data_IF_225637683983
#
_entry.id   IF_225637683983
#
_cell.length_a   1.000
_cell.length_b   1.000
_cell.length_c   1.000
_cell.angle_alpha   90.00
_cell.angle_beta   90.00
_cell.angle_gamma   90.00
#
_symmetry.space_group_name_H-M   'P 1'
#
loop_
_entity.id
_entity.type
_entity.pdbx_description
1 polymer ?
#
# COMPACT_ATOMS: atom_id res chain seq x y z
N UNK A 1 9.31 18.38 -22.20
CA UNK A 1 8.11 17.81 -22.51
C UNK A 1 8.45 16.19 -22.35
N UNK A 2 7.83 15.48 -21.47
CA UNK A 2 7.50 13.83 -20.54
C UNK A 2 7.39 13.36 -22.03
N UNK A 3 7.60 11.97 -22.38
CA UNK A 3 7.87 11.10 -22.51
C UNK A 3 7.14 9.86 -22.28
N UNK A 4 6.69 8.17 -22.98
CA UNK A 4 6.69 7.43 -22.48
C UNK A 4 7.63 6.60 -21.46
N UNK A 5 8.73 6.94 -21.62
CA UNK A 5 9.80 6.51 -20.73
C UNK A 5 9.64 7.44 -19.21
N UNK A 6 8.73 8.20 -18.91
CA UNK A 6 8.39 8.94 -18.03
C UNK A 6 7.43 8.43 -17.02
N UNK A 7 6.57 7.21 -17.38
CA UNK A 7 5.57 6.83 -16.92
C UNK A 7 5.82 5.41 -16.57
N UNK A 8 4.82 4.24 -15.93
CA UNK A 8 5.22 3.25 -15.63
C UNK A 8 4.20 2.18 -16.80
N UNK A 9 4.61 1.32 -17.61
CA UNK A 9 4.43 0.89 -18.89
C UNK A 9 4.66 -1.01 -18.63
N UNK A 10 4.73 -0.91 -17.34
CA UNK A 10 5.17 -2.11 -16.84
C UNK A 10 4.04 -3.32 -16.83
N UNK A 11 2.75 -2.66 -16.67
CA UNK A 11 1.89 -3.83 -16.97
C UNK A 11 1.89 -4.43 -18.60
N UNK A 12 1.64 -3.00 -19.67
CA UNK A 12 1.33 -2.92 -20.56
C UNK A 12 2.58 -3.77 -21.41
N UNK A 13 3.96 -3.69 -21.03
CA UNK A 13 5.38 -4.50 -21.38
C UNK A 13 5.15 -6.31 -21.38
N UNK A 14 4.60 -6.30 -19.48
CA UNK A 14 4.03 -7.58 -19.50
C UNK A 14 3.14 -8.15 -20.51
N UNK A 15 2.07 -7.64 -20.88
CA UNK A 15 1.10 -8.26 -21.71
C UNK A 15 1.46 -8.34 -23.29
N UNK A 16 2.15 -7.32 -23.58
CA UNK A 16 2.97 -7.70 -24.82
C UNK A 16 4.00 -8.94 -25.12
N UNK A 17 4.87 -9.02 -24.09
CA UNK A 17 6.17 -9.61 -23.57
C UNK A 17 5.76 -11.15 -23.54
N UNK A 18 4.42 -11.13 -23.03
CA UNK A 18 4.09 -12.94 -22.24
C UNK A 18 3.24 -13.46 -23.82
N UNK A 19 2.24 -12.52 -24.79
CA UNK A 19 1.89 -12.88 -25.98
C UNK A 19 3.39 -13.09 -27.03
N UNK A 20 3.98 -12.32 -27.08
CA UNK A 20 5.38 -12.60 -27.95
C UNK A 20 6.11 -13.38 -27.70
N UNK A 21 6.40 -14.05 -26.51
CA UNK A 21 6.95 -14.80 -26.36
C UNK A 21 6.77 -16.10 -26.54
N UNK A 22 5.02 -16.42 -26.58
CA UNK A 22 4.58 -17.70 -27.44
C UNK A 22 4.33 -17.72 -28.70
N UNK A 23 4.77 -16.63 -29.42
CA UNK A 23 5.25 -16.64 -30.72
C UNK A 23 6.05 -16.53 -31.11
N UNK A 24 7.47 -16.57 -30.21
CA UNK A 24 8.79 -16.83 -30.15
C UNK A 24 9.31 -15.57 -31.52
N UNK A 25 8.49 -14.08 -30.61
CA UNK A 25 9.19 -12.97 -30.96
C UNK A 25 10.25 -12.45 -30.87
N UNK A 26 11.60 -11.62 -31.15
CA UNK A 26 12.51 -11.19 -30.47
C UNK A 26 12.54 -9.60 -29.73
N UNK A 27 13.07 -9.55 -28.76
CA UNK A 27 12.97 -7.97 -27.99
C UNK A 27 12.33 -7.01 -28.99
N UNK A 28 13.23 -6.82 -30.00
CA UNK A 28 13.26 -5.13 -30.84
C UNK A 28 11.61 -5.59 -31.52
N UNK A 29 11.54 -6.87 -31.92
CA UNK A 29 9.74 -6.97 -32.21
C UNK A 29 8.73 -6.82 -31.58
N UNK A 30 9.17 -6.95 -29.91
CA UNK A 30 8.10 -7.00 -28.62
C UNK A 30 8.09 -5.65 -28.60
N UNK A 31 9.43 -4.63 -28.39
CA UNK A 31 9.07 -3.55 -28.35
C UNK A 31 8.68 -2.14 -29.04
N UNK A 32 8.45 -2.51 -30.71
CA UNK A 32 8.26 -2.26 -31.24
C UNK A 32 6.17 -2.51 -31.36
N UNK A 33 5.58 -3.88 -30.89
CA UNK A 33 4.37 -3.89 -30.59
C UNK A 33 3.91 -2.90 -29.57
N UNK A 34 4.50 -2.95 -28.46
CA UNK A 34 4.15 -1.88 -27.20
C UNK A 34 4.42 -0.93 -28.07
N UNK A 35 5.13 -0.09 -29.08
CA UNK A 35 4.97 1.32 -29.19
C UNK A 35 3.31 1.36 -29.76
N UNK A 36 3.52 0.39 -30.70
CA UNK A 36 2.16 0.46 -31.78
C UNK A 36 0.93 0.58 -31.07
N UNK A 37 1.03 -0.44 -30.15
CA UNK A 37 -0.19 -0.76 -28.51
C UNK A 37 -0.41 0.49 -27.72
N UNK A 38 0.95 1.44 -27.35
CA UNK A 38 0.34 2.62 -26.65
C UNK A 38 0.27 3.91 -27.67
N UNK A 39 0.43 3.62 -28.92
CA UNK A 39 -0.38 5.01 -29.96
C UNK A 39 -1.44 4.52 -30.35
N UNK A 40 -2.05 3.31 -30.28
CA UNK A 40 -3.44 2.79 -30.69
C UNK A 40 -4.09 3.33 -29.44
N UNK A 41 -3.58 3.62 -28.18
CA UNK A 41 -3.93 3.21 -26.92
C UNK A 41 -4.36 5.37 -26.60
N UNK A 42 -3.22 5.78 -27.06
CA UNK A 42 -4.04 6.78 -27.17
C UNK A 42 -5.47 7.64 -27.20
N UNK A 43 -5.88 6.83 -28.53
CA UNK A 43 -7.09 7.42 -29.14
C UNK A 43 -8.06 6.64 -28.27
N UNK A 44 -8.16 5.99 -27.52
CA UNK A 44 -9.25 5.50 -26.05
C UNK A 44 -9.80 6.07 -25.54
N UNK A 45 -8.88 7.28 -24.94
CA UNK A 45 -9.05 7.72 -24.07
C UNK A 45 -9.36 7.31 -22.34
N UNK A 46 -9.42 6.12 -22.41
CA UNK A 46 -9.70 4.98 -21.26
C UNK A 46 -8.32 4.38 -20.67
N UNK A 47 -7.27 4.33 -21.56
CA UNK A 47 -6.02 4.37 -21.16
C UNK A 47 -5.98 4.92 -20.47
N UNK A 48 -5.20 4.82 -18.89
CA UNK A 48 -4.54 5.52 -18.44
C UNK A 48 -3.15 5.05 -17.87
N UNK A 49 -2.23 5.98 -17.31
CA UNK A 49 -0.84 4.95 -16.82
C UNK A 49 -0.38 5.82 -16.19
N UNK A 50 0.61 5.57 -15.03
CA UNK A 50 0.89 6.36 -13.74
C UNK A 50 2.47 7.01 -14.54
N UNK A 51 2.49 8.13 -13.93
CA UNK A 51 3.81 9.13 -13.69
C UNK A 51 4.80 8.18 -13.23
N UNK A 52 5.94 7.96 -13.38
CA UNK A 52 6.82 7.45 -12.44
C UNK A 52 7.72 8.64 -11.26
N UNK A 53 7.29 9.74 -12.14
CA UNK A 53 7.11 11.03 -10.75
C UNK A 53 6.49 10.95 -9.63
N UNK A 54 5.45 11.37 -9.97
CA UNK A 54 4.20 11.43 -8.59
C UNK A 54 3.30 10.19 -8.59
N UNK A 55 3.21 9.44 -9.40
CA UNK A 55 2.26 8.59 -9.21
C UNK A 55 1.19 8.39 -10.14
N UNK A 56 0.81 9.67 -10.01
CA UNK A 56 -1.18 10.08 -10.35
C UNK A 56 -1.32 9.41 -11.84
N UNK A 57 -2.23 8.57 -11.78
CA UNK A 57 -2.48 8.00 -13.42
C UNK A 57 -3.17 9.30 -14.28
N UNK A 58 -2.57 9.29 -15.43
CA UNK A 58 -3.14 10.29 -16.71
C UNK A 58 -3.47 9.39 -17.88
N UNK A 59 -4.79 9.90 -18.41
CA UNK A 59 -4.77 9.23 -19.82
C UNK A 59 -3.65 9.03 -20.63
N UNK A 60 -3.72 8.37 -21.49
CA UNK A 60 -2.29 7.76 -22.19
C UNK A 60 -2.30 8.63 -23.44
N UNK A 61 -3.01 9.96 -23.81
CA UNK A 61 -2.85 10.90 -24.53
C UNK A 61 -2.93 12.48 -24.08
N UNK A 62 -2.81 12.23 -22.93
CA UNK A 62 -2.22 13.45 -22.30
C UNK A 62 -1.14 13.02 -20.98
N UNK A 63 -0.13 13.14 -21.58
CA UNK A 63 1.07 13.28 -20.87
C UNK A 63 2.02 14.32 -20.33
N UNK A 64 1.05 15.15 -20.86
CA UNK A 64 1.50 16.72 -20.39
C UNK A 64 0.98 16.91 -19.12
N UNK A 65 1.74 16.43 -18.16
CA UNK A 65 1.36 16.97 -16.82
C UNK A 65 2.34 17.81 -16.09
N UNK A 66 2.21 18.90 -15.76
CA UNK A 66 2.48 19.30 -14.15
C UNK A 66 2.49 18.11 -12.79
N UNK A 67 3.61 17.81 -12.77
CA UNK A 67 3.60 17.05 -11.42
C UNK A 67 3.98 18.21 -9.72
N UNK A 68 2.83 17.71 -9.33
CA UNK A 68 2.48 18.83 -8.09
C UNK A 68 3.14 18.04 -7.04
N UNK A 69 4.34 19.06 -6.16
CA UNK A 69 5.00 18.58 -5.08
C UNK A 69 4.12 17.73 -4.04
N UNK A 70 3.02 17.86 -3.43
CA UNK A 70 2.28 17.43 -3.16
C UNK A 70 1.82 15.32 -3.29
N UNK A 71 1.89 15.91 -4.86
CA UNK A 71 1.56 14.20 -5.34
C UNK A 71 2.65 13.57 -5.68
N UNK A 72 4.31 14.45 -5.67
CA UNK A 72 5.38 13.35 -5.56
C UNK A 72 5.81 13.08 -4.16
N UNK A 73 5.25 13.76 -2.95
CA UNK A 73 5.96 13.80 -1.95
C UNK A 73 4.69 12.27 -1.80
N UNK A 74 3.66 12.45 -1.88
CA UNK A 74 2.53 11.27 -1.60
C UNK A 74 2.78 9.95 -2.33
N UNK A 75 3.30 9.77 -3.76
CA UNK A 75 4.21 8.96 -3.83
C UNK A 75 5.27 8.39 -3.68
N UNK A 76 6.12 9.15 -3.08
CA UNK A 76 7.36 8.52 -2.10
C UNK A 76 6.83 8.21 -0.77
N UNK A 77 5.77 8.72 -0.28
CA UNK A 77 5.38 8.13 1.26
C UNK A 77 4.91 6.84 0.63
N UNK A 78 4.20 6.23 0.06
CA UNK A 78 3.56 5.37 -0.26
C UNK A 78 4.66 4.39 -0.99
N UNK A 79 5.72 4.66 -1.46
CA UNK A 79 6.49 4.20 -2.43
C UNK A 79 7.36 3.33 -1.51
N UNK A 80 7.99 4.39 -0.56
CA UNK A 80 9.36 4.41 0.13
C UNK A 80 8.87 4.33 1.90
N UNK A 81 8.86 3.49 2.19
CA UNK A 81 8.30 3.48 3.63
C UNK A 81 8.97 4.18 4.67
N UNK A 82 10.43 4.27 4.52
CA UNK A 82 11.42 4.06 5.62
C UNK A 82 12.00 5.44 5.60
N UNK A 83 12.19 6.49 4.35
CA UNK A 83 13.41 7.11 4.59
C UNK A 83 12.89 8.78 4.24
N UNK A 84 12.05 9.10 4.11
CA UNK A 84 11.45 10.36 3.94
C UNK A 84 9.87 10.96 4.31
N UNK A 85 9.30 10.82 5.70
CA UNK A 85 8.39 11.23 6.51
C UNK A 85 8.39 12.72 6.70
N UNK A 86 9.27 13.39 6.49
CA UNK A 86 9.29 14.81 7.22
C UNK A 86 8.06 15.71 6.09
N UNK A 87 6.92 15.21 6.43
CA UNK A 87 6.03 16.38 5.72
C UNK A 87 6.06 17.51 5.67
N UNK A 88 6.53 18.73 4.69
CA UNK A 88 6.65 19.64 4.84
C UNK A 88 5.02 20.52 5.23
N UNK A 89 5.40 21.36 5.90
CA UNK A 89 3.60 21.86 6.42
C UNK A 89 2.56 22.70 5.00
N UNK A 90 3.89 23.15 4.21
CA UNK A 90 3.00 23.39 3.10
C UNK A 90 2.07 22.69 2.59
N UNK A 91 2.54 20.84 2.59
CA UNK A 91 1.78 20.13 1.77
C UNK A 91 0.46 19.39 2.61
N UNK A 92 0.63 19.68 3.63
CA UNK A 92 -0.51 19.31 4.91
C UNK A 92 -2.05 19.91 4.55
N UNK A 93 -1.61 21.22 3.95
CA UNK A 93 -3.08 22.06 3.43
C UNK A 93 -3.81 21.17 2.27
N UNK A 94 -2.32 21.20 0.90
CA UNK A 94 -2.93 20.75 -0.03
C UNK A 94 -3.19 19.36 -0.34
N UNK A 95 -2.77 18.35 0.61
CA UNK A 95 -3.13 17.19 0.51
C UNK A 95 -4.71 16.96 1.15
N UNK A 96 -5.19 17.90 1.78
CA UNK A 96 -6.51 17.16 2.49
C UNK A 96 -7.14 18.22 1.74
N UNK A 97 -6.85 19.10 0.89
CA UNK A 97 -7.92 19.76 0.08
C UNK A 97 -8.17 19.02 -1.48
N UNK A 98 -7.02 18.38 -2.17
CA UNK A 98 -6.98 17.72 -2.81
C UNK A 98 -7.27 16.08 -3.14
N UNK A 99 -7.18 15.72 -2.02
CA UNK A 99 -7.87 14.27 -1.28
C UNK A 99 -8.85 14.12 -0.47
N UNK A 100 -9.65 15.40 -0.29
CA UNK A 100 -10.38 14.74 1.17
C UNK A 100 -11.17 13.82 1.03
N UNK A 101 -11.52 13.60 2.70
CA UNK A 101 -12.07 12.62 3.08
C UNK A 101 -13.42 12.16 2.20
N UNK A 102 -13.55 11.14 1.48
CA UNK A 102 -14.61 10.92 1.17
C UNK A 102 -15.93 10.61 1.53
N UNK A 103 -16.92 11.14 0.49
CA UNK A 103 -18.40 10.45 1.51
C UNK A 103 -18.70 8.61 1.44
N UNK A 104 -18.80 8.58 2.48
CA UNK A 104 -19.13 7.15 2.76
C UNK A 104 -18.03 6.00 3.56
N UNK A 105 -16.67 6.43 3.50
CA UNK A 105 -15.21 6.31 4.13
C UNK A 105 -15.71 6.89 5.85
N UNK A 106 -16.28 5.97 6.61
CA UNK A 106 -16.83 6.41 7.85
C UNK A 106 -15.71 5.57 8.51
N UNK A 107 -14.83 4.42 8.56
CA UNK A 107 -14.07 3.39 9.36
C UNK A 107 -12.92 3.08 8.43
N UNK A 108 -11.80 3.27 9.09
CA UNK A 108 -10.46 2.55 8.33
C UNK A 108 -9.98 1.72 9.89
N UNK A 109 -9.29 0.76 9.14
CA UNK A 109 -8.33 -0.21 10.08
C UNK A 109 -7.25 -0.17 9.85
N UNK A 110 -6.41 -0.91 11.29
CA UNK A 110 -5.53 -0.66 10.94
C UNK A 110 -4.48 -2.31 11.70
N UNK A 111 -3.78 -3.14 10.81
CA UNK A 111 -3.16 -4.58 11.26
C UNK A 111 -1.82 -3.73 12.06
N UNK A 112 -1.46 -4.67 13.38
CA UNK A 112 -0.77 -4.28 14.37
C UNK A 112 -0.14 -6.02 14.23
N UNK A 113 1.00 -6.27 14.47
CA UNK A 113 1.41 -7.54 14.34
C UNK A 113 2.80 -7.65 15.65
N UNK A 114 2.42 -8.60 17.00
CA UNK A 114 3.21 -8.75 17.83
C UNK A 114 4.15 -9.72 17.71
N UNK A 115 5.37 -9.61 17.64
CA UNK A 115 6.21 -10.53 17.51
C UNK A 115 6.55 -11.30 19.28
N UNK A 116 6.64 -10.73 19.83
CA UNK A 116 6.52 -11.26 21.63
C UNK A 116 5.68 -11.04 22.18
N UNK A 117 5.23 -11.81 23.61
CA UNK A 117 4.03 -11.23 24.56
C UNK A 117 3.89 -10.49 25.26
N UNK A 118 5.79 -9.61 25.22
CA UNK A 118 5.87 -8.39 25.77
C UNK A 118 5.39 -7.01 25.11
N UNK A 119 5.98 -7.15 23.95
CA UNK A 119 5.09 -6.12 22.98
C UNK A 119 3.36 -6.24 23.44
N UNK A 120 3.17 -6.96 22.82
CA UNK A 120 1.57 -7.33 22.85
C UNK A 120 0.96 -6.71 24.39
N UNK A 121 1.17 -7.45 25.38
CA UNK A 121 0.82 -6.68 26.64
C UNK A 121 1.13 -5.34 27.32
N UNK A 122 2.30 -4.93 26.27
CA UNK A 122 2.55 -3.37 26.99
C UNK A 122 1.45 -2.74 25.95
N UNK A 123 1.76 -2.91 24.19
CA UNK A 123 0.60 -2.55 23.98
C UNK A 123 -1.16 -2.42 24.02
N UNK A 124 -1.61 -3.56 24.52
CA UNK A 124 -2.69 -3.33 25.56
C UNK A 124 -2.92 -2.71 26.52
N UNK A 125 -2.11 -2.58 27.24
CA UNK A 125 -2.07 -1.77 28.02
C UNK A 125 -2.15 -0.10 27.82
N UNK A 126 -1.37 0.35 26.94
CA UNK A 126 -1.46 2.04 26.24
C UNK A 126 -2.75 2.28 25.68
N UNK A 127 -3.22 0.91 24.96
CA UNK A 127 -4.60 1.11 24.32
C UNK A 127 -6.32 1.25 25.28
N UNK A 128 -5.75 0.46 26.81
CA UNK A 128 -6.86 0.29 27.37
C UNK A 128 -7.85 2.03 27.60
N UNK A 129 -6.89 2.95 27.51
CA UNK A 129 -7.80 4.06 27.57
C UNK A 129 -8.75 4.16 26.54
N UNK A 130 -9.06 3.12 25.43
CA UNK A 130 -9.59 3.18 24.24
C UNK A 130 -8.73 4.53 23.53
N UNK A 131 -8.00 4.61 23.13
CA UNK A 131 -7.11 5.63 22.37
C UNK A 131 -5.96 4.94 21.78
N UNK A 132 -5.45 5.41 20.79
CA UNK A 132 -3.71 4.93 20.55
C UNK A 132 -3.48 6.10 19.74
N UNK A 133 -1.92 6.30 20.32
CA UNK A 133 -1.23 7.49 19.86
C UNK A 133 -0.21 7.28 18.88
N UNK A 134 -0.30 7.68 17.63
CA UNK A 134 1.36 7.86 16.89
C UNK A 134 1.59 9.00 16.50
N UNK A 135 3.11 9.27 16.75
CA UNK A 135 3.68 10.06 16.47
C UNK A 135 4.11 10.88 15.06
N UNK A 136 3.69 9.76 14.04
CA UNK A 136 3.85 10.22 12.63
C UNK A 136 2.68 9.64 12.08
N UNK A 137 2.99 10.18 10.72
CA UNK A 137 1.62 9.76 9.49
C UNK A 137 1.53 8.29 9.15
N UNK A 138 0.05 8.35 9.29
CA UNK A 138 0.00 7.04 9.78
C UNK A 138 -1.26 6.26 8.47
N UNK A 139 -0.72 5.23 7.71
CA UNK A 139 -1.32 4.51 6.65
C UNK A 139 -2.36 3.70 7.11
N UNK A 140 -3.79 3.65 6.96
CA UNK A 140 -4.90 2.72 7.70
C UNK A 140 -5.67 2.25 6.10
N UNK A 141 -6.15 1.33 6.18
CA UNK A 141 -6.79 0.25 5.33
C UNK A 141 -8.39 0.91 5.44
N UNK A 142 -9.15 0.75 4.29
CA UNK A 142 -10.88 1.02 4.36
C UNK A 142 -11.21 -0.56 4.59
N UNK A 143 -10.26 -1.61 4.30
CA UNK A 143 -10.48 -3.53 3.77
C UNK A 143 -9.97 -3.79 5.21
N UNK A 144 -10.95 -4.35 5.91
CA UNK A 144 -11.04 -5.11 7.03
C UNK A 144 -9.50 -6.67 6.55
N UNK A 145 -9.97 -7.39 5.81
CA UNK A 145 -9.09 -8.41 5.36
C UNK A 145 -7.75 -7.94 4.37
N UNK A 146 -7.69 -6.59 4.51
CA UNK A 146 -6.14 -5.90 4.30
C UNK A 146 -5.28 -5.86 5.08
N UNK A 147 -6.17 -5.20 6.35
CA UNK A 147 -5.73 -4.68 7.09
C UNK A 147 -5.09 -5.92 8.46
N UNK A 148 -6.17 -7.02 8.29
CA UNK A 148 -5.89 -8.19 9.41
C UNK A 148 -4.48 -9.41 8.27
N UNK A 149 -3.67 -8.97 6.96
CA UNK A 149 -3.00 -9.44 6.72
C UNK A 149 -1.74 -8.53 7.30
N UNK A 150 -1.97 -7.34 8.37
CA UNK A 150 -0.49 -6.40 8.74
C UNK A 150 -0.50 -6.95 9.89
N UNK A 151 -1.99 -7.81 10.58
CA UNK A 151 -1.79 -8.09 12.11
C UNK A 151 -1.62 -9.67 11.68
N UNK A 152 -1.53 -10.52 10.48
CA UNK A 152 -0.87 -11.63 10.73
C UNK A 152 0.37 -11.79 10.47
N UNK A 153 1.22 -11.19 9.49
CA UNK A 153 2.28 -11.22 9.01
C UNK A 153 3.23 -10.05 8.92
N UNK A 154 4.63 -10.13 8.91
CA UNK A 154 5.44 -8.74 8.52
C UNK A 154 5.30 -8.72 7.55
N UNK A 155 5.37 -7.33 6.75
CA UNK A 155 4.69 -7.16 5.64
C UNK A 155 6.54 -6.48 5.27
N UNK A 156 6.70 -6.47 4.10
CA UNK A 156 8.13 -6.03 3.12
C UNK A 156 7.78 -4.52 3.20
N UNK A 157 8.93 -3.70 3.68
CA UNK A 157 9.28 -2.17 3.83
C UNK A 157 8.11 -1.86 4.17
N UNK A 158 7.78 -2.13 5.22
CA UNK A 158 6.70 -1.67 5.80
C UNK A 158 6.98 -1.28 8.03
N UNK A 159 8.21 -1.54 7.92
CA UNK A 159 9.13 -2.07 9.45
C UNK A 159 10.33 -1.98 9.62
N UNK A 160 10.69 -1.74 10.84
CA UNK A 160 11.94 -1.49 11.41
C UNK A 160 12.90 -3.09 11.03
N UNK A 161 11.75 -3.99 11.54
CA UNK A 161 12.03 -5.51 11.45
C UNK A 161 11.94 -6.23 9.80
N UNK A 162 12.15 -5.67 8.88
CA UNK A 162 12.01 -6.33 7.96
C UNK A 162 13.23 -6.95 7.57
N UNK A 163 14.37 -6.96 8.44
CA UNK A 163 15.65 -7.57 8.24
C UNK A 163 15.22 -8.80 8.75
N UNK A 164 14.45 -9.17 9.47
CA UNK A 164 13.73 -10.53 9.94
C UNK A 164 12.65 -11.31 9.39
N UNK A 165 12.29 -10.68 8.79
CA UNK A 165 10.63 -10.79 7.25
C UNK A 165 11.33 -12.11 7.36
N UNK A 166 12.26 -12.80 6.18
CA UNK A 166 12.81 -14.06 5.74
C UNK A 166 12.71 -15.14 6.63
N UNK A 167 13.39 -14.71 7.76
CA UNK A 167 13.23 -15.59 8.93
C UNK A 167 11.96 -15.97 9.77
N UNK A 168 11.11 -15.10 10.28
CA UNK A 168 10.01 -15.08 10.66
C UNK A 168 8.90 -16.06 10.04
N UNK A 169 8.81 -15.81 8.33
CA UNK A 169 7.93 -16.32 7.37
C UNK A 169 8.50 -17.63 7.56
N UNK A 170 9.89 -18.03 7.29
CA UNK A 170 10.29 -19.51 7.54
C UNK A 170 9.81 -20.45 8.78
N UNK A 171 10.18 -19.71 10.05
CA UNK A 171 9.90 -20.43 10.56
C UNK A 171 8.04 -20.48 10.96
N UNK A 172 7.13 -19.56 10.52
CA UNK A 172 5.56 -19.52 10.32
C UNK A 172 5.88 -20.52 9.58
N UNK A 173 5.93 -20.83 8.24
CA UNK A 173 5.89 -21.82 7.64
C UNK A 173 6.26 -23.58 8.15
N UNK A 174 7.74 -23.43 8.47
CA UNK A 174 7.86 -25.25 9.35
C UNK A 174 6.88 -25.24 10.33
N UNK A 175 5.96 -24.40 11.01
CA UNK A 175 5.50 -24.47 12.30
C UNK A 175 4.12 -24.60 11.98
N UNK A 176 3.93 -24.79 10.66
CA UNK A 176 2.45 -24.52 10.21
C UNK A 176 1.47 -23.49 10.83
N UNK A 177 1.88 -22.22 11.01
CA UNK A 177 1.66 -21.34 12.19
C UNK A 177 0.97 -20.08 11.29
N UNK A 178 -0.50 -20.02 11.52
CA UNK A 178 -1.56 -19.16 10.33
C UNK A 178 -0.99 -17.56 11.06
N UNK A 179 0.19 -17.53 11.77
CA UNK A 179 0.72 -15.88 12.20
C UNK A 179 2.42 -16.18 12.26
N UNK A 180 2.86 -15.02 11.90
CA UNK A 180 4.36 -14.73 12.24
C UNK A 180 4.14 -14.15 14.17
N UNK A 181 5.33 -14.51 14.59
CA UNK A 181 5.19 -13.95 16.20
C UNK A 181 4.32 -14.54 16.64
N UNK A 182 3.82 -13.91 18.13
CA UNK A 182 2.67 -14.09 19.07
C UNK A 182 1.72 -13.81 18.80
N UNK A 183 1.18 -13.15 18.27
CA UNK A 183 -0.09 -12.14 18.18
C UNK A 183 -0.55 -11.11 17.36
N UNK A 184 -1.33 -10.90 16.63
CA UNK A 184 -2.21 -9.95 15.89
C UNK A 184 -3.35 -9.35 16.40
N UNK A 185 -3.17 -7.77 16.02
CA UNK A 185 -4.63 -7.10 16.76
C UNK A 185 -4.94 -6.18 15.29
N UNK A 186 -6.22 -6.03 14.72
CA UNK A 186 -6.38 -5.21 14.41
C UNK A 186 -7.46 -4.11 14.89
N UNK A 187 -7.16 -2.74 14.96
CA UNK A 187 -7.46 -1.35 15.13
C UNK A 187 -8.77 -1.27 14.45
N UNK A 188 -9.66 -0.40 14.52
CA UNK A 188 -10.79 -0.13 14.19
C UNK A 188 -10.68 1.78 14.86
N UNK A 189 -11.12 2.37 13.34
CA UNK A 189 -11.55 3.91 14.10
C UNK A 189 -12.49 4.41 13.10
N UNK A 190 -13.48 5.51 13.31
CA UNK A 190 -14.68 6.49 13.21
C UNK A 190 -13.45 7.48 12.76
N UNK A 191 -13.38 8.09 11.09
CA UNK A 191 -12.87 8.75 10.62
C UNK A 191 -13.54 10.12 10.84
N UNK A 192 -13.13 10.80 11.18
CA UNK A 192 -13.37 12.64 11.03
C UNK A 192 -12.34 12.99 10.06
N UNK A 193 -13.00 14.40 9.28
CA UNK A 193 -12.45 15.37 8.42
C UNK A 193 -10.78 16.07 9.46
N UNK A 194 -11.24 15.89 10.47
CA UNK A 194 -9.89 16.70 11.29
C UNK A 194 -8.78 15.77 11.30
N UNK A 195 -8.96 14.23 11.31
CA UNK A 195 -7.44 13.62 11.79
C UNK A 195 -7.28 12.68 10.59
N UNK A 196 -7.96 13.11 9.58
CA UNK A 196 -7.53 12.62 8.03
C UNK A 196 -6.40 13.69 7.22
N UNK A 197 -5.19 12.93 6.72
CA UNK A 197 -4.23 13.80 6.02
C UNK A 197 -4.84 13.56 4.51
N UNK A 198 -4.76 12.57 4.06
CA UNK A 198 -5.42 12.16 2.93
C UNK A 198 -5.66 11.20 2.73
N UNK A 199 -7.08 11.12 1.86
CA UNK A 199 -7.80 9.53 1.17
C UNK A 199 -7.76 9.67 0.30
N UNK A 200 -7.04 8.17 -0.08
CA UNK A 200 -6.31 7.99 -1.42
C UNK A 200 -7.08 6.34 -2.18
N UNK A 201 -7.66 6.12 -1.59
CA UNK A 201 -8.90 4.78 -1.01
C UNK A 201 -9.52 4.99 -2.79
N UNK A 202 -9.85 5.61 -3.80
CA UNK A 202 -10.23 5.42 -5.37
C UNK A 202 -8.91 6.26 -6.22
N UNK A 203 -7.64 6.53 -5.39
CA UNK A 203 -6.62 7.44 -5.95
C UNK A 203 -6.21 6.60 -6.61
N UNK A 204 -5.60 6.02 -7.69
CA UNK A 204 -4.06 5.30 -8.20
C UNK A 204 -3.07 5.99 -8.12
N UNK A 205 -2.45 6.08 -6.64
CA UNK A 205 -1.04 6.69 -6.56
C UNK A 205 -0.02 5.60 -6.58
N UNK A 206 0.56 5.55 -7.86
CA UNK A 206 1.64 4.22 -7.98
C UNK A 206 0.71 2.76 -8.54
N UNK A 207 1.51 1.91 -8.58
CA UNK A 207 0.89 0.40 -9.34
C UNK A 207 0.50 -0.19 -7.44
N UNK A 208 -0.41 0.46 -6.28
CA UNK A 208 -0.70 0.15 -5.26
C UNK A 208 -2.06 -0.27 -5.59
N UNK A 209 -2.47 -1.33 -5.31
CA UNK A 209 -4.51 -1.51 -5.40
C UNK A 209 -5.05 -1.23 -4.08
N UNK A 210 -3.91 -0.95 -2.91
CA UNK A 210 -4.53 -0.50 -1.83
C UNK A 210 -5.27 0.36 -1.68
N UNK A 211 -6.89 0.65 -0.92
CA UNK A 211 -7.62 1.49 -0.53
C UNK A 211 -7.09 1.85 0.99
N UNK A 212 -6.44 2.82 0.30
CA UNK A 212 -5.52 3.75 2.11
C UNK A 212 -6.18 4.83 1.99
N UNK A 213 -6.36 5.37 3.40
CA UNK A 213 -6.47 6.88 4.47
C UNK A 213 -5.29 7.09 5.49
N UNK A 214 -4.90 8.14 4.63
CA UNK A 214 -3.43 8.90 5.77
C UNK A 214 -4.19 9.25 6.88
N UNK A 215 -3.52 9.23 8.08
CA UNK A 215 -4.46 10.10 9.48
C UNK A 215 -2.79 11.04 9.77
N UNK A 216 -3.31 12.01 10.45
CA UNK A 216 -2.15 12.57 10.52
C UNK A 216 -1.67 12.32 12.23
N UNK A 217 -0.49 12.57 12.37
CA UNK A 217 -0.02 12.13 14.23
C UNK A 217 -1.02 12.84 15.00
N UNK A 218 -1.31 11.88 15.88
CA UNK A 218 -2.17 12.69 17.17
C UNK A 218 -2.69 11.38 18.18
N UNK A 219 -3.46 11.66 19.29
CA UNK A 219 -4.07 10.62 19.80
C UNK A 219 -5.57 10.45 19.52
N UNK A 220 -6.04 8.92 18.96
CA UNK A 220 -7.24 8.80 18.72
C UNK A 220 -8.34 8.06 19.40
N UNK A 221 -9.45 7.71 19.59
CA UNK A 221 -10.16 7.18 19.68
C UNK A 221 -10.32 5.81 19.08
N UNK A 222 -9.66 4.71 19.61
CA UNK A 222 -10.10 3.06 18.64
C UNK A 222 -10.14 2.14 19.19
N UNK A 223 -10.90 1.19 19.11
CA UNK A 223 -11.02 -0.13 20.09
C UNK A 223 -10.78 -1.11 18.90
N UNK A 224 -10.49 -2.50 19.53
CA UNK A 224 -9.70 -3.63 18.96
C UNK A 224 -11.10 -4.28 18.43
N UNK A 225 -11.10 -4.14 17.20
CA UNK A 225 -12.07 -5.10 15.90
C UNK A 225 -11.79 -6.28 15.93
N UNK A 226 -10.64 -6.99 15.85
CA UNK A 226 -10.53 -8.09 15.98
C UNK A 226 -9.02 -8.77 16.51
N UNK A 227 -8.87 -9.79 17.52
CA UNK A 227 -7.69 -10.13 17.80
C UNK A 227 -7.34 -11.35 16.46
N UNK A 228 -5.96 -11.90 16.79
CA UNK A 228 -5.57 -12.98 16.12
C UNK A 228 -4.48 -13.93 16.99
N UNK A 229 -5.27 -14.96 17.33
CA UNK A 229 -4.26 -16.11 18.17
C UNK A 229 -3.36 -16.69 17.15
N UNK A 230 -2.21 -16.88 17.56
CA UNK A 230 -1.25 -17.87 17.29
C UNK A 230 -1.67 -19.77 17.49
N UNK A 231 -2.16 -19.85 16.07
CA UNK A 231 -2.61 -21.47 15.97
C UNK A 231 -1.85 -22.19 15.18
N UNK A 232 -1.22 -23.44 15.45
CA UNK A 232 -0.47 -24.71 15.06
C UNK A 232 -1.37 -25.26 14.02
N UNK A 233 -0.92 -26.00 12.44
CA UNK A 233 -1.46 -27.13 11.49
C UNK A 233 -2.43 -26.59 11.02
N UNK A 234 -2.48 -25.28 11.00
CA UNK A 234 -3.63 -24.53 9.65
C UNK A 234 -2.90 -25.11 8.26
N UNK A 235 -3.51 -25.18 6.78
CA UNK A 235 -3.65 -25.80 5.77
C UNK A 235 -3.20 -24.38 5.59
N UNK A 236 -2.37 -23.73 4.31
CA UNK A 236 -2.23 -22.54 3.86
C UNK A 236 -3.05 -22.32 2.65
N UNK A 237 -3.85 -21.24 2.95
CA UNK A 237 -4.73 -21.10 1.35
C UNK A 237 -3.69 -20.48 0.03
N UNK A 238 -4.11 -20.54 -0.83
CA UNK A 238 -3.26 -19.93 -2.12
C UNK A 238 -2.75 -18.54 -1.73
N UNK A 239 -3.30 -17.79 -0.98
CA UNK A 239 -3.48 -16.51 -0.62
C UNK A 239 -1.52 -16.25 0.01
N UNK A 240 -1.20 -17.13 0.72
CA UNK A 240 -0.41 -17.20 1.34
C UNK A 240 1.07 -17.95 0.49
N UNK A 241 1.04 -17.96 -0.55
CA UNK A 241 2.08 -18.62 -1.20
C UNK A 241 2.39 -17.50 -2.05
N UNK A 242 1.86 -16.78 -2.36
CA UNK A 242 2.10 -15.30 -3.35
C UNK A 242 3.29 -14.89 -2.95
N UNK A 243 3.14 -14.39 -1.04
CA UNK A 243 4.07 -13.57 -0.72
C UNK A 243 5.29 -14.21 -0.32
N UNK A 244 5.75 -15.40 -0.79
CA UNK A 244 7.19 -16.02 -0.74
C UNK A 244 7.45 -15.73 -1.97
N UNK A 245 6.77 -15.94 -3.47
CA UNK A 245 7.05 -15.60 -4.50
C UNK A 245 7.83 -13.90 -4.68
N UNK A 246 7.34 -13.34 -4.32
CA UNK A 246 7.18 -11.68 -4.54
C UNK A 246 8.46 -11.35 -3.46
N UNK A 247 9.09 -11.89 -2.97
CA UNK A 247 10.03 -12.20 -1.80
C UNK A 247 11.91 -12.04 -2.50
#
# INVERSE_FOLDING_TARGET
MKTFRDFDLSHYRKVVYEIGEEHGYSEKKLEKLLDMLLEKGKDSMETKIHCLTCGVKFPLNDLQHDCQEEDIWLYQYVKNSVENKELKRGYLTKLRTKYPLRKGNRMAFRGINFQTKEEYETFIKEIESGTYEFKEISSWSLNYSYAKRFATHIQKGTRKNDHTRKEELRIMFEQKANITGYKGVVLAIDLKKSMVLCDISEEYIGSMDEKEIVLRPGTYPVYIFGEIEKEYGKEWGEDVIQLVEQS
#
